data_IF_889889096182
#
_entry.id   IF_889889096182
#
_cell.length_a   1.000
_cell.length_b   1.000
_cell.length_c   1.000
_cell.angle_alpha   90.00
_cell.angle_beta   90.00
_cell.angle_gamma   90.00
#
_symmetry.space_group_name_H-M   'P 1'
#
loop_
_entity.id
_entity.type
_entity.pdbx_description
1 polymer ?
#
# COMPACT_ATOMS: atom_id res chain seq x y z
N UNK A 1 -62.16 34.86 20.16
CA UNK A 1 -60.83 34.96 19.18
C UNK A 1 -60.00 34.24 19.54
N UNK A 2 -59.66 32.66 19.63
CA UNK A 2 -58.51 32.16 19.88
C UNK A 2 -57.61 31.89 19.44
N UNK A 3 -55.93 32.48 19.52
CA UNK A 3 -55.05 32.45 18.95
C UNK A 3 -54.11 31.05 19.21
N UNK A 4 -54.08 30.49 18.19
CA UNK A 4 -53.42 29.45 17.92
C UNK A 4 -52.07 29.41 17.47
N UNK A 5 -51.34 29.50 18.66
CA UNK A 5 -49.44 29.54 17.99
C UNK A 5 -49.24 27.93 18.03
N UNK A 6 -48.93 27.80 16.40
CA UNK A 6 -48.54 27.06 15.82
C UNK A 6 -46.96 26.84 15.93
N UNK A 7 -46.08 26.47 17.32
CA UNK A 7 -44.79 25.93 17.22
C UNK A 7 -44.25 25.27 16.41
N UNK A 8 -43.69 25.62 15.53
CA UNK A 8 -42.85 24.82 14.36
C UNK A 8 -41.94 24.40 15.38
N UNK A 9 -41.79 23.52 15.69
CA UNK A 9 -40.43 22.84 16.42
C UNK A 9 -39.62 22.26 15.06
N UNK A 10 -38.62 22.92 14.11
CA UNK A 10 -37.75 22.66 13.88
C UNK A 10 -36.63 21.76 14.12
N UNK A 11 -36.53 20.52 14.02
CA UNK A 11 -35.86 19.32 14.69
C UNK A 11 -34.66 19.49 13.56
N UNK A 12 -33.66 20.39 14.46
CA UNK A 12 -32.15 19.72 13.37
C UNK A 12 -31.41 18.73 13.57
N UNK A 13 -31.38 17.83 12.33
CA UNK A 13 -31.04 16.52 12.52
C UNK A 13 -29.71 17.05 12.13
N UNK A 14 -28.72 16.94 13.06
CA UNK A 14 -27.50 17.08 12.58
C UNK A 14 -26.95 15.42 12.23
N UNK A 15 -26.69 15.63 11.07
CA UNK A 15 -26.17 14.52 10.20
C UNK A 15 -24.51 14.91 10.77
N UNK A 16 -23.95 13.87 10.89
CA UNK A 16 -22.50 13.61 11.80
C UNK A 16 -22.06 12.80 10.76
N UNK A 17 -20.85 13.43 9.98
CA UNK A 17 -20.19 13.11 9.05
C UNK A 17 -19.61 11.67 9.09
N UNK A 18 -19.89 10.95 8.26
CA UNK A 18 -19.34 9.74 8.22
C UNK A 18 -17.81 9.43 8.14
N UNK A 19 -17.31 9.66 9.33
CA UNK A 19 -15.58 9.70 9.19
C UNK A 19 -15.53 8.37 8.00
N UNK A 20 -14.90 8.57 6.87
CA UNK A 20 -14.33 7.97 6.02
C UNK A 20 -13.13 6.95 7.00
N UNK A 21 -13.49 5.16 7.56
CA UNK A 21 -12.32 4.74 8.20
C UNK A 21 -11.33 3.97 7.72
N UNK A 22 -10.28 4.88 7.19
CA UNK A 22 -9.27 4.66 6.91
C UNK A 22 -8.41 3.00 7.71
N UNK A 23 -8.27 1.95 7.33
CA UNK A 23 -7.68 0.82 8.12
C UNK A 23 -5.73 0.89 7.29
N UNK A 24 -5.21 0.59 8.65
CA UNK A 24 -3.43 0.47 7.82
C UNK A 24 -3.32 -0.70 8.45
N UNK A 25 -2.40 -1.35 7.36
CA UNK A 25 -1.62 -2.51 7.99
C UNK A 25 0.24 -2.40 7.80
N UNK A 26 0.30 -2.91 8.59
CA UNK A 26 2.29 -3.44 8.50
C UNK A 26 2.29 -4.96 8.51
N UNK A 27 3.33 -4.72 7.84
CA UNK A 27 3.81 -6.32 7.64
C UNK A 27 5.65 -6.23 7.17
N UNK A 28 6.42 -7.02 8.38
CA UNK A 28 7.44 -7.25 8.36
C UNK A 28 7.81 -8.43 7.50
N UNK A 29 9.08 -8.73 6.88
CA UNK A 29 9.75 -9.89 6.29
C UNK A 29 9.94 -10.27 7.48
N UNK A 30 9.92 -11.57 7.35
CA UNK A 30 10.73 -12.39 8.45
C UNK A 30 11.79 -12.52 8.01
N UNK A 31 12.84 -12.49 9.24
CA UNK A 31 14.42 -12.57 8.64
C UNK A 31 14.91 -13.79 7.78
N UNK A 32 15.48 -13.38 6.54
CA UNK A 32 16.31 -14.26 5.87
C UNK A 32 17.07 -15.04 6.76
N UNK A 33 17.72 -16.59 6.23
CA UNK A 33 18.33 -17.13 7.86
C UNK A 33 19.55 -16.38 8.06
N UNK A 34 20.18 -16.16 9.06
CA UNK A 34 21.27 -16.03 9.38
C UNK A 34 22.55 -16.19 9.24
N UNK A 35 23.17 -15.36 7.67
CA UNK A 35 24.35 -15.24 6.87
C UNK A 35 25.26 -15.18 8.59
N UNK A 36 25.89 -16.21 9.23
CA UNK A 36 26.70 -16.16 10.18
C UNK A 36 27.48 -15.03 10.17
N UNK A 37 27.34 -13.82 10.88
CA UNK A 37 28.05 -12.50 10.64
C UNK A 37 27.17 -11.36 10.96
N UNK A 38 26.12 -11.36 10.38
CA UNK A 38 25.37 -10.24 10.24
C UNK A 38 24.60 -9.53 11.35
N UNK A 39 24.75 -8.98 12.33
CA UNK A 39 24.55 -9.13 13.69
C UNK A 39 23.34 -8.71 13.66
N UNK A 40 22.11 -9.25 13.78
CA UNK A 40 20.73 -8.28 14.29
C UNK A 40 19.44 -9.83 13.95
N UNK A 41 18.68 -9.82 14.86
CA UNK A 41 17.48 -10.23 14.71
C UNK A 41 16.31 -10.20 13.63
N UNK A 42 16.45 -9.13 13.01
CA UNK A 42 15.19 -8.79 12.06
C UNK A 42 16.04 -8.34 10.20
N UNK A 43 17.11 -8.89 10.30
CA UNK A 43 17.94 -8.22 8.94
C UNK A 43 16.96 -9.46 7.87
N UNK A 44 16.60 -8.73 6.78
CA UNK A 44 15.99 -9.26 5.36
C UNK A 44 17.54 -9.18 4.48
N UNK A 45 18.85 -9.95 5.12
CA UNK A 45 20.00 -9.97 4.43
C UNK A 45 19.88 -10.30 2.66
N UNK A 46 19.90 -10.04 1.60
CA UNK A 46 20.22 -10.21 0.72
C UNK A 46 21.35 -10.04 0.09
N UNK A 47 21.55 -11.52 -0.73
CA UNK A 47 22.91 -12.18 -0.98
C UNK A 47 22.72 -12.44 -2.48
N UNK A 48 24.01 -11.88 -2.62
CA UNK A 48 24.59 -11.91 -4.37
C UNK A 48 24.53 -13.31 -4.69
N UNK A 49 23.95 -13.94 -6.02
CA UNK A 49 23.59 -15.23 -6.15
C UNK A 49 22.42 -15.70 -5.62
N UNK A 50 20.96 -15.16 -5.18
CA UNK A 50 19.96 -15.46 -4.70
C UNK A 50 19.19 -14.25 -4.86
N UNK A 51 18.03 -15.15 -5.65
CA UNK A 51 16.47 -14.20 -6.13
C UNK A 51 16.06 -14.38 -4.64
N UNK A 52 15.10 -13.94 -3.95
CA UNK A 52 13.65 -13.75 -2.90
C UNK A 52 12.82 -13.63 -3.24
N UNK A 53 11.90 -14.51 -3.33
CA UNK A 53 10.11 -13.94 -2.95
C UNK A 53 9.84 -13.32 -1.34
N UNK A 54 9.17 -12.84 -0.99
CA UNK A 54 8.47 -12.62 0.06
C UNK A 54 6.77 -12.36 0.12
N UNK A 55 5.73 -14.07 0.40
CA UNK A 55 4.72 -13.73 -0.32
C UNK A 55 3.85 -13.22 1.83
N UNK A 56 2.81 -12.68 1.00
CA UNK A 56 1.87 -11.73 2.09
C UNK A 56 0.54 -12.37 1.71
N UNK A 57 0.19 -13.31 2.59
CA UNK A 57 -1.41 -14.19 2.43
C UNK A 57 -1.48 -14.20 3.96
N UNK A 58 -0.88 -13.67 5.00
CA UNK A 58 -1.70 -13.69 6.16
C UNK A 58 -2.24 -12.11 7.11
N UNK A 59 -1.71 -12.03 8.67
CA UNK A 59 -2.24 -11.19 9.10
C UNK A 59 -1.17 -10.45 9.24
N UNK A 60 -1.43 -8.93 9.09
CA UNK A 60 -0.31 -8.42 9.72
C UNK A 60 0.25 -8.09 10.80
N UNK A 61 1.35 -7.20 11.00
CA UNK A 61 1.99 -7.30 12.62
C UNK A 61 1.27 -6.74 13.78
N UNK A 62 -0.16 -6.66 13.52
CA UNK A 62 -1.08 -6.29 14.15
C UNK A 62 -1.97 -7.42 14.96
N UNK A 63 -1.67 -8.62 13.51
CA UNK A 63 -2.83 -9.59 14.01
C UNK A 63 -3.89 -9.22 12.90
N UNK A 64 -3.76 -8.04 12.45
CA UNK A 64 -4.92 -7.71 11.72
C UNK A 64 -5.08 -8.52 10.00
N UNK A 65 -6.38 -9.31 9.38
CA UNK A 65 -6.17 -9.78 8.19
C UNK A 65 -6.79 -8.22 7.59
N UNK A 66 -5.81 -8.48 6.05
CA UNK A 66 -6.57 -7.12 4.87
C UNK A 66 -7.75 -7.91 4.64
N UNK A 67 -8.99 -7.12 4.24
CA UNK A 67 -10.05 -7.03 3.54
C UNK A 67 -10.50 -5.61 3.08
N UNK A 68 -10.43 -6.27 1.60
CA UNK A 68 -11.10 -5.20 0.31
C UNK A 68 -12.27 -4.81 0.35
N UNK A 69 -13.16 -5.79 0.62
CA UNK A 69 -14.36 -5.88 0.24
C UNK A 69 -15.39 -4.36 0.84
N UNK A 70 -15.53 -3.36 0.16
CA UNK A 70 -16.08 -2.23 -0.39
C UNK A 70 -14.85 -1.16 -0.05
N UNK A 71 -13.49 -1.40 -0.27
CA UNK A 71 -12.25 -0.92 -0.04
C UNK A 71 -11.35 -0.75 -0.68
N UNK A 72 -11.06 0.88 -1.04
CA UNK A 72 -9.72 1.05 -2.05
C UNK A 72 -8.63 1.06 -1.37
N UNK A 73 -7.45 0.38 -2.10
CA UNK A 73 -6.06 0.70 -1.83
C UNK A 73 -5.63 2.30 -2.15
N UNK A 74 -5.56 3.19 -0.97
CA UNK A 74 -5.17 4.80 -1.29
C UNK A 74 -3.40 4.96 -0.56
N UNK A 75 -2.70 4.12 -0.41
CA UNK A 75 -1.48 4.46 -0.59
C UNK A 75 -0.72 2.99 0.09
N UNK A 76 0.43 2.96 -0.56
CA UNK A 76 1.40 1.53 0.05
C UNK A 76 2.94 2.39 0.10
N UNK A 77 3.89 1.75 0.63
CA UNK A 77 5.13 1.72 0.84
C UNK A 77 5.99 -0.08 0.99
N UNK A 78 6.68 0.61 0.38
CA UNK A 78 8.01 -0.75 0.70
C UNK A 78 9.15 -0.18 1.55
N UNK A 79 9.53 -0.35 2.36
CA UNK A 79 10.44 0.73 3.45
C UNK A 79 11.82 -0.67 3.85
N UNK A 80 12.94 -0.36 3.29
CA UNK A 80 14.35 -0.91 3.62
C UNK A 80 14.77 -0.21 4.55
N UNK A 81 15.30 -0.65 5.92
CA UNK A 81 15.63 -0.18 6.79
C UNK A 81 17.03 -0.19 6.60
N UNK A 82 17.90 0.97 6.94
CA UNK A 82 19.78 1.31 6.53
C UNK A 82 20.22 0.33 5.71
N UNK A 83 19.40 0.62 4.63
CA UNK A 83 20.07 -0.34 3.52
C UNK A 83 21.31 -0.09 2.94
N UNK A 84 22.38 -0.76 2.58
CA UNK A 84 23.53 -0.26 1.80
C UNK A 84 24.17 -1.32 1.17
N UNK A 85 25.06 -0.80 0.49
CA UNK A 85 25.35 -2.04 -0.72
C UNK A 85 27.16 -2.63 0.03
N UNK A 86 27.53 -3.76 -0.18
CA UNK A 86 28.28 -4.60 1.24
C UNK A 86 29.76 -4.27 -0.02
N UNK A 87 30.11 -3.19 -1.05
CA UNK A 87 31.29 -3.02 -1.79
C UNK A 87 31.01 -1.54 -2.55
N UNK A 88 32.24 -1.41 -3.25
CA UNK A 88 31.98 0.41 -3.94
C UNK A 88 31.09 -0.02 -5.64
N UNK A 89 30.95 -0.76 -5.78
CA UNK A 89 30.57 -1.46 -7.09
C UNK A 89 29.34 -0.57 -7.24
N UNK A 90 28.59 0.18 -8.20
CA UNK A 90 27.36 0.21 -8.63
C UNK A 90 26.44 -0.81 -9.03
N UNK A 91 26.30 -1.69 -7.94
CA UNK A 91 25.29 -2.78 -7.88
C UNK A 91 23.90 -2.26 -8.08
N UNK A 92 22.95 -3.24 -8.69
CA UNK A 92 21.35 -3.01 -8.52
C UNK A 92 20.79 -4.00 -8.07
N UNK A 93 19.53 -3.22 -6.93
CA UNK A 93 18.29 -4.04 -6.19
C UNK A 93 17.15 -3.83 -7.33
N UNK A 94 16.81 -5.20 -8.13
CA UNK A 94 15.66 -5.18 -8.47
C UNK A 94 14.27 -5.87 -7.38
N UNK A 95 13.39 -4.86 -8.16
CA UNK A 95 12.39 -5.22 -6.58
C UNK A 95 10.81 -5.25 -7.58
N UNK A 96 10.22 -6.36 -7.65
CA UNK A 96 9.12 -6.71 -8.22
C UNK A 96 7.28 -6.72 -7.31
N UNK A 97 6.65 -6.50 -7.79
CA UNK A 97 5.11 -6.78 -7.31
C UNK A 97 4.83 -7.93 -8.05
N UNK A 98 4.78 -9.04 -7.24
CA UNK A 98 4.04 -10.51 -7.52
C UNK A 98 1.96 -10.77 -7.56
N UNK A 99 1.98 -11.13 -8.37
CA UNK A 99 0.24 -11.53 -8.23
C UNK A 99 0.21 -12.32 -6.68
N UNK A 100 1.39 -13.54 -7.01
CA UNK A 100 1.52 -14.70 -5.68
C UNK A 100 3.01 -15.18 -6.06
N UNK A 101 3.25 -16.26 -5.02
CA UNK A 101 4.80 -16.53 -4.64
C UNK A 101 3.82 -18.59 -4.23
N UNK A 102 5.01 -19.38 -4.85
CA UNK A 102 4.78 -20.66 -4.38
C UNK A 102 4.86 -21.10 -3.10
N UNK A 103 5.44 -19.98 -2.06
CA UNK A 103 5.87 -20.47 -0.91
C UNK A 103 5.86 -19.34 -0.06
N UNK A 104 5.11 -19.79 0.82
CA UNK A 104 4.45 -18.56 2.02
C UNK A 104 5.43 -17.95 2.53
N UNK A 105 5.56 -17.02 3.43
CA UNK A 105 6.73 -15.89 3.90
C UNK A 105 8.03 -15.72 3.05
N UNK A 106 9.20 -16.02 3.40
CA UNK A 106 10.17 -15.54 2.45
C UNK A 106 10.99 -17.06 2.16
N UNK A 107 11.01 -17.14 0.75
CA UNK A 107 11.68 -18.10 0.06
C UNK A 107 12.84 -17.47 -0.74
N UNK A 108 13.80 -18.56 -0.82
CA UNK A 108 15.15 -18.22 -2.08
C UNK A 108 15.75 -19.39 -2.89
N UNK A 109 15.90 -19.07 -4.27
CA UNK A 109 16.67 -19.77 -4.82
C UNK A 109 18.17 -19.44 -5.25
N UNK A 110 19.26 -20.01 -5.68
CA UNK A 110 20.37 -19.56 -5.76
C UNK A 110 20.15 -19.79 -7.59
N UNK A 111 20.25 -17.99 -7.99
CA UNK A 111 20.48 -17.71 -9.77
C UNK A 111 21.43 -17.36 -10.31
N UNK A 112 22.59 -18.02 -9.30
CA UNK A 112 24.25 -18.15 -10.09
C UNK A 112 25.12 -18.83 -9.18
N UNK A 113 25.59 -19.66 -9.99
CA UNK A 113 26.27 -20.69 -9.61
C UNK A 113 27.43 -19.94 -8.48
N UNK A 114 28.02 -20.17 -7.29
CA UNK A 114 28.54 -19.52 -6.07
C UNK A 114 29.86 -19.69 -6.28
N UNK A 115 30.70 -19.66 -7.77
CA UNK A 115 31.79 -20.14 -8.12
C UNK A 115 32.21 -18.99 -9.20
N UNK A 116 31.08 -18.47 -9.66
CA UNK A 116 31.88 -17.13 -10.44
C UNK A 116 31.97 -15.65 -9.98
N UNK A 117 33.16 -15.69 -10.38
CA UNK A 117 33.70 -14.16 -9.42
C UNK A 117 34.22 -13.78 -11.19
N UNK A 118 33.96 -12.63 -11.54
CA UNK A 118 33.20 -11.07 -10.67
C UNK A 118 31.80 -11.91 -10.84
N UNK A 119 30.89 -11.58 -10.27
CA UNK A 119 29.09 -11.48 -10.73
C UNK A 119 28.99 -10.55 -11.42
N UNK A 120 28.97 -10.31 -12.65
CA UNK A 120 28.69 -9.80 -13.52
C UNK A 120 27.32 -9.86 -13.74
N UNK A 121 26.31 -10.72 -13.36
CA UNK A 121 24.74 -11.12 -13.18
C UNK A 121 24.01 -9.96 -12.93
N UNK A 122 23.86 -8.95 -13.71
CA UNK A 122 22.89 -7.92 -14.11
C UNK A 122 21.68 -8.19 -14.62
N UNK A 123 21.57 -9.69 -14.29
CA UNK A 123 19.86 -10.15 -14.80
C UNK A 123 19.15 -10.25 -13.89
N UNK A 124 17.94 -9.44 -14.12
CA UNK A 124 16.28 -9.23 -13.10
C UNK A 124 15.82 -10.94 -13.55
N UNK A 125 16.34 -11.35 -12.55
CA UNK A 125 15.51 -13.40 -12.33
C UNK A 125 13.52 -13.03 -12.02
N UNK A 126 13.11 -11.24 -12.18
CA UNK A 126 11.94 -11.66 -12.15
C UNK A 126 11.31 -11.17 -13.70
N UNK A 127 12.16 -10.91 -14.67
CA UNK A 127 11.93 -10.07 -15.83
C UNK A 127 12.10 -11.17 -16.76
N UNK A 128 11.70 -11.08 -18.15
CA UNK A 128 12.05 -11.58 -19.43
C UNK A 128 11.52 -13.62 -19.00
N UNK A 129 12.46 -13.92 -19.53
CA UNK A 129 12.41 -15.15 -19.87
C UNK A 129 13.19 -15.77 -18.63
N UNK A 130 14.17 -15.22 -17.97
CA UNK A 130 14.09 -15.71 -16.17
C UNK A 130 13.48 -15.93 -15.77
N UNK A 131 12.52 -14.57 -15.52
CA UNK A 131 11.32 -15.22 -14.81
C UNK A 131 10.14 -16.16 -15.07
N UNK A 132 10.32 -16.61 -16.25
CA UNK A 132 9.38 -18.10 -16.82
C UNK A 132 9.83 -19.07 -16.45
N UNK A 133 11.02 -18.91 -15.74
CA UNK A 133 11.79 -20.31 -15.29
C UNK A 133 12.15 -20.32 -13.65
N UNK A 134 11.75 -18.98 -13.12
CA UNK A 134 12.00 -18.62 -11.59
C UNK A 134 11.29 -19.78 -11.24
N UNK A 135 11.61 -20.79 -10.05
CA UNK A 135 11.35 -21.50 -9.44
C UNK A 135 10.11 -21.12 -8.05
N UNK A 136 10.15 -20.03 -7.97
CA UNK A 136 9.92 -19.46 -6.62
C UNK A 136 8.59 -18.71 -6.99
N UNK A 137 8.11 -19.05 -8.30
CA UNK A 137 6.89 -18.37 -8.73
C UNK A 137 6.22 -19.74 -9.94
N UNK A 138 4.82 -19.58 -10.05
CA UNK A 138 3.94 -20.43 -10.78
C UNK A 138 4.47 -19.79 -12.21
N UNK A 139 4.56 -20.84 -13.24
CA UNK A 139 4.36 -20.19 -14.86
C UNK A 139 3.30 -19.11 -15.07
N UNK A 140 3.33 -18.04 -15.81
CA UNK A 140 2.19 -17.37 -15.81
C UNK A 140 1.73 -16.34 -14.57
N UNK A 141 2.48 -16.70 -13.64
CA UNK A 141 2.37 -15.57 -12.34
C UNK A 141 2.38 -14.13 -12.84
N UNK A 142 1.79 -13.22 -12.81
CA UNK A 142 1.83 -12.09 -13.16
C UNK A 142 2.76 -11.00 -12.35
N UNK A 143 3.48 -10.24 -13.12
CA UNK A 143 4.92 -9.52 -12.38
C UNK A 143 4.34 -7.81 -12.70
N UNK A 144 4.83 -7.16 -11.77
CA UNK A 144 5.49 -5.40 -11.79
C UNK A 144 6.61 -5.28 -11.24
N UNK A 145 7.29 -4.57 -12.68
CA UNK A 145 8.68 -3.79 -12.09
C UNK A 145 8.08 -2.90 -11.06
N UNK A 146 8.62 -2.66 -9.83
CA UNK A 146 8.28 -1.65 -8.73
C UNK A 146 9.36 -0.51 -8.87
N UNK A 147 10.71 -0.91 -8.80
CA UNK A 147 12.40 -0.12 -8.76
C UNK A 147 13.19 -1.20 -9.14
N UNK A 148 14.45 -0.50 -9.88
CA UNK A 148 15.71 -0.67 -9.57
C UNK A 148 16.84 0.08 -9.16
N UNK A 149 17.35 -0.23 -7.89
CA UNK A 149 17.94 0.87 -7.32
C UNK A 149 19.17 0.66 -6.56
N UNK A 150 20.50 1.15 -7.15
CA UNK A 150 21.77 1.30 -6.48
C UNK A 150 21.84 1.91 -5.35
N UNK A 151 22.48 1.37 -4.10
CA UNK A 151 22.33 1.76 -2.59
C UNK A 151 24.08 2.47 -2.65
N UNK A 152 24.33 3.13 -1.85
CA UNK A 152 25.66 3.87 -1.27
C UNK A 152 26.95 2.66 -0.65
N UNK A 153 28.19 2.33 -1.02
CA UNK A 153 28.22 1.42 -0.13
C UNK A 153 28.69 2.40 1.43
N UNK A 154 28.74 1.55 2.27
CA UNK A 154 29.35 1.92 3.56
C UNK A 154 30.05 1.11 4.11
N UNK A 155 31.42 2.24 4.36
CA UNK A 155 32.65 0.87 4.90
C UNK A 155 32.27 0.04 6.34
N UNK A 156 32.67 -0.90 6.34
CA UNK A 156 32.08 -1.87 7.39
C UNK A 156 30.14 -1.41 7.48
N UNK A 157 29.78 -2.85 8.27
CA UNK A 157 28.69 -3.05 8.55
C UNK A 157 27.76 -1.72 9.71
N UNK A 158 28.08 -0.54 9.43
CA UNK A 158 28.06 0.59 10.47
C UNK A 158 26.70 0.78 10.11
N UNK A 159 25.30 0.09 9.73
CA UNK A 159 24.24 -0.06 9.38
C UNK A 159 23.17 1.58 10.18
N UNK A 160 23.70 1.47 11.21
CA UNK A 160 23.53 2.78 12.11
C UNK A 160 23.10 4.21 11.59
N UNK A 161 24.51 4.39 10.72
CA UNK A 161 24.19 5.56 9.70
C UNK A 161 23.80 5.91 8.66
N UNK A 162 23.38 4.90 8.37
CA UNK A 162 22.30 4.78 6.50
C UNK A 162 21.11 4.82 6.97
N UNK A 163 20.49 6.04 6.17
CA UNK A 163 18.74 6.19 5.86
C UNK A 163 18.26 5.33 5.43
N UNK A 164 17.03 4.38 5.82
CA UNK A 164 15.73 3.73 5.85
C UNK A 164 15.93 4.54 4.06
N UNK A 165 15.28 3.55 3.16
CA UNK A 165 15.04 3.80 2.01
C UNK A 165 13.72 3.59 1.84
N UNK A 166 12.74 4.24 1.63
CA UNK A 166 11.01 4.41 1.38
C UNK A 166 10.89 4.22 0.19
N UNK A 167 10.48 3.02 -0.80
CA UNK A 167 9.76 3.54 -1.97
C UNK A 167 8.45 3.65 -1.75
N UNK A 168 7.17 4.62 -2.54
CA UNK A 168 6.04 4.42 -2.54
C UNK A 168 5.36 4.81 -3.78
N UNK A 169 4.68 3.26 -3.52
CA UNK A 169 3.71 3.08 -4.87
C UNK A 169 3.26 4.01 -5.83
N UNK A 170 2.71 3.67 -7.14
CA UNK A 170 1.98 4.93 -7.67
C UNK A 170 0.79 4.71 -7.51
N UNK A 171 -0.09 5.17 -8.65
CA UNK A 171 -1.03 5.22 -8.99
C UNK A 171 -1.66 4.00 -9.79
N UNK A 172 -1.05 3.25 -10.29
CA UNK A 172 -1.01 2.21 -10.96
C UNK A 172 -0.78 0.74 -10.20
N UNK A 173 0.62 1.17 -9.43
CA UNK A 173 0.77 0.13 -8.86
C UNK A 173 0.06 -0.23 -7.66
N UNK A 174 -0.77 0.71 -7.15
CA UNK A 174 -1.76 0.36 -5.74
C UNK A 174 -2.82 -0.56 -6.42
N UNK A 175 -3.38 0.10 -7.76
CA UNK A 175 -4.03 -0.46 -8.79
C UNK A 175 -4.00 -2.00 -9.43
N UNK A 176 -2.82 -2.33 -9.18
CA UNK A 176 -2.20 -3.68 -10.15
C UNK A 176 -1.86 -3.98 -8.61
N UNK A 177 -1.55 -3.47 -7.30
CA UNK A 177 -1.87 -4.54 -5.83
C UNK A 177 -3.07 -4.92 -5.61
N UNK A 178 -4.04 -4.18 -5.63
CA UNK A 178 -5.66 -4.07 -5.42
C UNK A 178 -6.25 -5.48 -6.12
N UNK A 179 -5.94 -5.51 -7.89
CA UNK A 179 -5.69 -6.68 -8.77
C UNK A 179 -5.55 -7.95 -7.89
N UNK A 180 -4.08 -7.99 -8.14
CA UNK A 180 -3.74 -9.04 -7.07
C UNK A 180 -4.32 -9.74 -6.33
N UNK A 181 -4.19 -8.66 -5.07
CA UNK A 181 -5.03 -9.20 -3.84
C UNK A 181 -6.18 -10.29 -3.95
N UNK A 182 -6.99 -8.87 -4.75
CA UNK A 182 -8.13 -9.95 -5.23
C UNK A 182 -8.52 -10.88 -6.37
N UNK A 183 -7.24 -11.51 -6.46
CA UNK A 183 -7.20 -12.87 -7.38
C UNK A 183 -7.05 -13.72 -6.76
N UNK A 184 -6.19 -14.10 -5.25
CA UNK A 184 -6.29 -14.92 -4.46
C UNK A 184 -5.84 -14.88 -3.20
N UNK A 185 -6.17 -13.32 -2.18
CA UNK A 185 -6.14 -12.64 -1.32
C UNK A 185 -4.75 -13.03 0.07
N UNK A 186 -3.88 -13.26 -1.47
CA UNK A 186 -2.19 -12.74 -1.13
C UNK A 186 -1.26 -11.85 -2.27
N UNK A 187 -0.14 -11.69 -2.18
CA UNK A 187 0.59 -11.05 -3.09
C UNK A 187 1.76 -11.28 -2.53
N UNK A 188 2.86 -11.06 -3.31
CA UNK A 188 4.09 -11.13 -3.13
C UNK A 188 4.76 -10.18 -3.65
N UNK A 189 5.98 -10.03 -3.07
CA UNK A 189 8.01 -9.15 -3.58
C UNK A 189 8.35 -10.07 -3.78
N UNK A 190 9.17 -9.79 -5.15
CA UNK A 190 10.29 -10.25 -5.45
C UNK A 190 11.73 -9.02 -5.43
N UNK A 191 13.08 -10.12 -4.88
CA UNK A 191 14.21 -8.86 -5.23
C UNK A 191 15.23 -9.72 -5.25
N UNK A 192 16.02 -9.34 -6.44
CA UNK A 192 16.78 -10.08 -6.97
C UNK A 192 17.92 -8.97 -6.83
N UNK A 193 19.07 -8.93 -6.16
CA UNK A 193 20.20 -8.68 -5.62
C UNK A 193 21.19 -8.58 -7.14
N UNK A 194 21.62 -7.85 -7.47
CA UNK A 194 23.32 -8.00 -8.43
C UNK A 194 24.32 -8.46 -7.49
N UNK A 195 24.47 -8.10 -6.54
CA UNK A 195 25.28 -8.08 -5.13
C UNK A 195 24.37 -7.73 -3.63
N UNK A 196 25.75 -8.18 -2.96
CA UNK A 196 24.88 -7.73 -1.61
C UNK A 196 24.78 -6.80 -1.13
N UNK A 197 23.19 -6.87 -0.25
CA UNK A 197 23.05 -5.81 0.34
C UNK A 197 22.80 -5.79 1.79
N UNK A 198 23.34 -5.09 2.12
CA UNK A 198 22.75 -4.77 4.17
C UNK A 198 21.68 -4.13 4.18
N UNK A 199 21.17 -4.78 5.22
CA UNK A 199 19.53 -3.79 5.62
C UNK A 199 19.16 -4.73 6.82
N UNK A 200 18.84 -3.70 7.74
CA UNK A 200 18.14 -3.97 9.17
C UNK A 200 16.57 -4.37 8.82
N UNK A 201 16.28 -4.92 8.07
CA UNK A 201 14.96 -5.14 7.43
C UNK A 201 14.06 -4.49 6.58
N UNK A 202 13.08 -5.55 5.87
CA UNK A 202 12.09 -5.06 5.17
C UNK A 202 10.42 -5.08 5.76
N UNK A 203 9.39 -3.74 5.58
CA UNK A 203 8.43 -3.45 6.25
C UNK A 203 7.62 -3.04 4.91
N UNK A 204 6.71 -3.60 4.68
CA UNK A 204 5.58 -3.04 3.56
C UNK A 204 4.42 -2.61 4.62
N UNK A 205 3.94 -1.49 4.15
CA UNK A 205 2.60 -0.60 4.63
C UNK A 205 1.95 -0.31 4.03
N UNK A 206 0.28 -0.30 4.16
CA UNK A 206 -0.19 -0.07 3.09
C UNK A 206 -1.70 0.84 4.02
N UNK A 207 -2.50 1.47 3.28
CA UNK A 207 -3.56 2.23 3.57
C UNK A 207 -4.67 1.91 3.09
N UNK A 208 -5.90 1.59 3.57
CA UNK A 208 -7.32 1.80 2.40
C UNK A 208 -8.20 2.75 3.09
N UNK A 209 -8.73 3.29 2.26
CA UNK A 209 -10.54 3.54 2.59
C UNK A 209 -11.40 3.12 1.74
N UNK A 210 -12.90 3.33 2.92
CA UNK A 210 -14.01 2.80 2.10
C UNK A 210 -14.59 3.50 1.02
N UNK A 211 -14.90 2.68 0.09
CA UNK A 211 -15.59 2.85 -1.34
C UNK A 211 -17.14 3.68 -1.11
N UNK A 212 -16.64 5.15 0.07
CA UNK A 212 -18.37 5.81 0.31
C UNK A 212 -18.36 6.35 -0.90
N UNK A 213 -19.58 5.83 -2.08
CA UNK A 213 -19.88 6.88 -3.00
C UNK A 213 -20.20 8.58 -1.73
N UNK A 214 -19.88 9.59 -2.21
CA UNK A 214 -20.19 10.97 -1.98
C UNK A 214 -22.07 10.92 -1.72
N UNK A 215 -22.53 10.74 -0.78
CA UNK A 215 -24.09 10.51 -0.65
C UNK A 215 -24.45 12.05 -0.24
N UNK A 216 -24.62 13.30 -1.07
CA UNK A 216 -24.96 14.28 -0.36
C UNK A 216 -25.46 14.32 0.57
N UNK A 217 -24.46 15.63 1.36
CA UNK A 217 -24.90 15.59 3.28
C UNK A 217 -25.94 15.97 3.58
N UNK A 218 -26.66 15.20 4.39
CA UNK A 218 -28.27 15.32 5.12
C UNK A 218 -28.16 17.06 5.20
N UNK A 219 -27.29 17.86 5.26
CA UNK A 219 -26.94 19.03 5.95
C UNK A 219 -27.16 19.92 4.11
N UNK A 220 -26.81 19.51 3.22
CA UNK A 220 -26.76 19.91 1.83
C UNK A 220 -28.31 20.05 1.41
N UNK A 221 -29.20 19.15 1.31
CA UNK A 221 -30.59 18.64 1.63
C UNK A 221 -31.13 19.05 2.06
N UNK A 222 -30.88 19.66 3.30
CA UNK A 222 -31.51 20.07 4.70
C UNK A 222 -31.78 21.46 4.18
N UNK A 223 -30.51 22.23 3.85
CA UNK A 223 -30.25 23.63 3.46
C UNK A 223 -30.90 23.91 2.20
N UNK A 224 -31.05 23.06 1.48
CA UNK A 224 -31.64 23.34 0.41
C UNK A 224 -33.00 23.31 0.39
N UNK A 225 -33.78 22.44 1.33
CA UNK A 225 -35.16 21.91 1.36
C UNK A 225 -35.91 23.48 2.26
N UNK A 226 -34.63 23.91 3.53
CA UNK A 226 -35.26 24.79 3.87
C UNK A 226 -35.06 26.29 3.21
N UNK A 227 -33.70 26.40 2.17
CA UNK A 227 -33.96 27.79 1.89
C UNK A 227 -35.09 27.36 0.43
N UNK A 228 -35.81 26.26 -0.11
CA UNK A 228 -36.71 26.70 -0.74
C UNK A 228 -38.54 26.78 -0.42
N UNK A 229 -38.33 26.32 0.77
CA UNK A 229 -39.43 26.65 1.65
C UNK A 229 -39.45 28.43 2.42
N UNK A 230 -38.38 28.51 2.52
CA UNK A 230 -38.42 30.28 2.72
C UNK A 230 -38.87 31.03 1.16
N UNK A 231 -37.94 30.43 0.47
CA UNK A 231 -38.63 31.30 -1.31
C UNK A 231 -40.24 31.40 -1.62
N UNK A 232 -40.67 29.97 -1.19
CA UNK A 232 -42.08 29.95 -0.83
C UNK A 232 -42.91 30.24 -0.66
N UNK A 233 -42.38 30.46 0.91
CA UNK A 233 -42.96 31.30 1.94
C UNK A 233 -43.26 33.01 1.98
N UNK A 234 -42.09 33.20 1.36
CA UNK A 234 -42.16 35.01 1.19
C UNK A 234 -42.64 35.43 0.17
N UNK A 235 -42.83 34.78 -0.97
CA UNK A 235 -43.96 34.45 -2.34
C UNK A 235 -45.34 34.67 -1.70
N UNK A 236 -45.47 33.79 -0.91
CA UNK A 236 -47.39 33.45 -0.94
C UNK A 236 -47.41 35.14 0.51
N UNK A 237 -46.59 35.19 1.14
CA UNK A 237 -46.52 36.62 2.01
C UNK A 237 -46.83 37.96 1.27
N UNK A 238 -46.22 37.68 -0.37
CA UNK A 238 -45.98 39.05 -1.00
C UNK A 238 -47.45 38.97 -1.89
N UNK A 239 -47.95 37.67 -2.32
CA UNK A 239 -48.98 37.46 -2.70
C UNK A 239 -50.67 38.18 -2.57
N UNK A 240 -50.57 37.85 -0.78
CA UNK A 240 -51.29 38.29 -0.23
C UNK A 240 -51.41 39.76 0.99
N UNK A 241 -50.20 40.33 0.89
CA UNK A 241 -50.25 41.92 0.60
C UNK A 241 -50.58 42.79 -0.50
N UNK A 242 -50.30 41.96 -1.87
CA UNK A 242 -51.06 42.93 -3.24
C UNK A 242 -52.56 42.27 -3.13
N UNK A 243 -53.13 41.30 -2.53
CA UNK A 243 -54.30 41.13 -2.14
C UNK A 243 -55.25 42.48 -1.16
N UNK A 244 -54.47 42.59 -0.31
CA UNK A 244 -55.27 43.27 0.83
C UNK A 244 -55.47 44.67 0.58
N UNK A 245 -54.42 45.26 -0.65
CA UNK A 245 -54.50 46.73 -1.21
C UNK A 245 -55.32 47.02 -2.61
N UNK A 246 -56.04 46.34 -3.18
CA UNK A 246 -57.05 45.91 -4.00
C UNK A 246 -58.66 45.68 -3.20
#
# INVERSE_FOLDING_TARGET
>A
MKKIILSLAAVVFLGLPTIASADTFTFNAPATAPNAGSGGPNQFDLNHYKAYTWKINGPDSTGKTINLSGKTITGATLTFRNISNWDTTANMLFVHLLDTAKNNGVASFQDAPANQVPVTDINDDFAGTRYANNPLVASGTANTSLFNQSFAYTNGRNYTQVPNFTYTFTANQLSTLSAYFLNGNDFAFGFDPDCHYWNNGVTFSMTTANNTTPTPEPATMTLLGTGLAGLLYRRRRRQQAEQQKA
#
